data_IF_783455073951
#
_entry.id   IF_783455073951
#
_cell.length_a   1.000
_cell.length_b   1.000
_cell.length_c   1.000
_cell.angle_alpha   90.00
_cell.angle_beta   90.00
_cell.angle_gamma   90.00
#
_symmetry.space_group_name_H-M   'P 1'
#
loop_
_entity.id
_entity.type
_entity.pdbx_description
1 polymer ?
#
# COMPACT_ATOMS: atom_id res chain seq x y z
N UNK A 1 -5.12 23.09 9.66
CA UNK A 1 -5.54 21.79 9.50
C UNK A 1 -6.57 20.72 10.23
N UNK A 2 -7.32 20.66 9.88
CA UNK A 2 -8.40 19.81 10.38
C UNK A 2 -7.91 18.12 10.85
N UNK A 3 -8.20 17.65 12.18
CA UNK A 3 -7.78 16.41 12.25
C UNK A 3 -8.70 15.22 11.27
N UNK A 4 -7.62 14.33 11.22
CA UNK A 4 -8.60 13.56 10.12
C UNK A 4 -9.30 12.42 10.82
N UNK A 5 -10.70 12.20 10.13
CA UNK A 5 -11.75 11.35 10.83
C UNK A 5 -11.30 10.51 11.01
N UNK A 6 -11.93 10.15 12.04
CA UNK A 6 -11.76 8.20 12.40
C UNK A 6 -11.71 7.63 11.24
N UNK A 7 -12.67 7.01 10.64
CA UNK A 7 -12.52 5.90 9.09
C UNK A 7 -11.49 6.65 8.28
N UNK A 8 -10.91 7.77 8.33
CA UNK A 8 -9.52 8.32 7.55
C UNK A 8 -8.21 7.72 8.27
N UNK A 9 -8.47 7.62 9.17
CA UNK A 9 -7.10 6.89 10.96
C UNK A 9 -7.34 5.65 10.49
N UNK A 10 -8.64 5.12 10.23
CA UNK A 10 -8.55 3.60 9.92
C UNK A 10 -7.82 2.69 8.84
N UNK A 11 -8.52 3.30 7.50
CA UNK A 11 -7.98 3.34 6.03
C UNK A 11 -6.92 3.19 6.49
N UNK A 12 -5.80 4.04 7.11
CA UNK A 12 -4.24 4.47 7.02
C UNK A 12 -3.31 3.66 7.89
N UNK A 13 -4.26 3.22 8.76
CA UNK A 13 -3.84 2.00 9.53
C UNK A 13 -4.20 0.53 8.96
N UNK A 14 -5.07 0.39 8.35
CA UNK A 14 -4.88 -0.61 7.06
C UNK A 14 -3.83 -1.20 6.06
N UNK A 15 -3.87 0.03 5.43
CA UNK A 15 -2.62 0.36 4.28
C UNK A 15 -1.26 -0.23 5.23
N UNK A 16 -1.06 0.89 5.97
CA UNK A 16 -0.03 0.57 7.07
C UNK A 16 0.36 -0.98 7.63
N UNK A 17 -0.52 -1.11 7.71
CA UNK A 17 -0.66 -2.97 8.41
C UNK A 17 0.22 -4.04 7.16
N UNK A 18 -0.27 -3.41 6.09
CA UNK A 18 0.18 -4.88 4.86
C UNK A 18 1.77 -4.60 5.10
N UNK A 19 2.40 -3.07 5.64
CA UNK A 19 3.90 -3.57 6.02
C UNK A 19 4.23 -4.87 6.50
N UNK A 20 3.56 -5.55 7.60
CA UNK A 20 3.63 -6.82 8.01
C UNK A 20 4.20 -7.99 6.87
N UNK A 21 3.82 -7.45 5.34
CA UNK A 21 4.14 -8.94 4.60
C UNK A 21 5.57 -8.75 4.07
N UNK A 22 5.79 -7.70 3.68
CA UNK A 22 7.94 -7.41 3.80
C UNK A 22 8.51 -7.73 4.86
N UNK A 23 8.02 -7.60 5.57
CA UNK A 23 8.24 -8.25 7.58
C UNK A 23 8.85 -9.32 7.48
N UNK A 24 7.87 -10.49 7.09
CA UNK A 24 7.45 -11.77 7.45
C UNK A 24 9.23 -12.27 6.36
N UNK A 25 9.45 -11.81 5.29
CA UNK A 25 10.69 -11.90 4.42
C UNK A 25 11.69 -11.56 4.76
N UNK A 26 12.02 -10.44 5.55
CA UNK A 26 12.63 -9.30 6.23
C UNK A 26 13.42 -10.20 7.28
N UNK A 27 12.13 -10.78 8.28
CA UNK A 27 12.16 -11.52 9.49
C UNK A 27 12.64 -13.10 9.50
N UNK A 28 13.18 -13.06 8.02
CA UNK A 28 13.72 -14.92 7.44
C UNK A 28 12.10 -15.78 7.92
N UNK A 29 11.04 -15.04 7.90
CA UNK A 29 9.25 -16.06 8.62
C UNK A 29 8.64 -16.65 7.07
N UNK A 30 9.39 -16.26 6.32
CA UNK A 30 9.43 -16.99 4.84
C UNK A 30 10.27 -16.42 3.59
N UNK A 31 10.44 -17.64 3.15
CA UNK A 31 11.65 -17.14 1.64
C UNK A 31 10.83 -16.41 0.98
N UNK A 32 11.19 -16.08 0.25
CA UNK A 32 10.66 -14.87 -1.12
C UNK A 32 10.07 -15.32 -2.12
N UNK A 33 10.05 -16.78 -2.33
CA UNK A 33 9.55 -17.41 -3.15
C UNK A 33 7.68 -17.67 -2.77
N UNK A 34 7.58 -17.85 -1.07
CA UNK A 34 6.95 -18.03 -0.27
C UNK A 34 5.48 -16.82 -0.76
N UNK A 35 6.42 -15.61 -0.33
CA UNK A 35 5.88 -14.20 -0.36
C UNK A 35 4.89 -14.21 -1.42
N UNK A 36 6.02 -14.46 -2.62
CA UNK A 36 5.10 -14.28 -3.92
C UNK A 36 3.85 -15.08 -4.33
N UNK A 37 3.59 -16.54 -3.33
CA UNK A 37 2.84 -16.99 -3.45
C UNK A 37 1.38 -16.36 -2.59
N UNK A 38 2.14 -16.19 -1.85
CA UNK A 38 1.22 -15.69 -0.93
C UNK A 38 0.20 -14.41 -1.13
N UNK A 39 1.14 -13.49 -1.80
CA UNK A 39 0.18 -11.94 -2.75
C UNK A 39 -0.59 -12.64 -4.07
N UNK A 40 0.26 -13.86 -4.56
CA UNK A 40 -0.70 -14.27 -5.79
C UNK A 40 -2.25 -14.52 -5.30
N UNK A 41 -2.28 -15.39 -3.89
CA UNK A 41 -3.22 -15.85 -3.27
C UNK A 41 -4.14 -15.10 -2.52
N UNK A 42 -3.52 -14.21 -2.04
CA UNK A 42 -4.94 -12.60 -1.86
C UNK A 42 -5.01 -11.73 -2.81
N UNK A 43 -3.68 -11.94 -4.03
CA UNK A 43 -4.77 -11.08 -4.43
C UNK A 43 -6.06 -11.74 -5.70
N UNK A 44 -5.63 -12.66 -5.79
CA UNK A 44 -6.97 -13.68 -6.25
C UNK A 44 -8.75 -13.67 -5.19
N UNK A 45 -8.23 -13.88 -3.94
CA UNK A 45 -8.75 -13.76 -2.81
C UNK A 45 -9.59 -12.55 -3.05
N UNK A 46 -8.69 -11.16 -2.94
CA UNK A 46 -9.74 -9.81 -2.87
C UNK A 46 -10.13 -10.11 -4.68
N UNK A 47 -9.96 -10.45 -5.50
CA UNK A 47 -10.81 -10.57 -6.80
C UNK A 47 -11.90 -11.05 -6.89
N UNK A 48 -12.02 -12.31 -6.01
CA UNK A 48 -13.25 -12.54 -5.49
C UNK A 48 -14.21 -11.69 -4.91
N UNK A 49 -13.68 -11.39 -3.62
CA UNK A 49 -14.29 -10.08 -3.26
C UNK A 49 -14.92 -9.01 -3.92
N UNK A 50 -14.19 -8.62 -4.78
CA UNK A 50 -14.28 -7.22 -5.66
C UNK A 50 -15.46 -7.78 -6.68
N UNK A 51 -15.45 -8.72 -7.14
CA UNK A 51 -16.44 -9.47 -8.25
C UNK A 51 -17.83 -9.60 -7.06
N UNK A 52 -18.38 -10.00 -6.10
CA UNK A 52 -18.91 -9.90 -5.20
C UNK A 52 -19.65 -8.79 -4.89
N UNK A 53 -18.72 -7.75 -4.79
CA UNK A 53 -19.30 -6.38 -4.50
C UNK A 53 -19.82 -5.47 -5.57
N UNK A 54 -18.80 -5.60 -6.40
CA UNK A 54 -19.02 -4.81 -7.59
C UNK A 54 -20.91 -5.49 -8.28
N UNK A 55 -21.16 -7.08 -8.48
CA UNK A 55 -21.95 -7.85 -8.85
C UNK A 55 -22.70 -8.56 -8.34
N UNK A 56 -22.79 -8.79 -7.21
CA UNK A 56 -22.96 -9.81 -6.60
C UNK A 56 -24.07 -9.31 -4.97
N UNK A 57 -23.83 -7.86 -4.97
CA UNK A 57 -24.59 -7.05 -4.44
C UNK A 57 -24.34 -7.24 -2.46
N UNK A 58 -22.87 -7.75 -2.14
CA UNK A 58 -22.40 -7.70 -1.06
C UNK A 58 -22.02 -6.51 -0.15
N UNK A 59 -23.02 -6.05 0.56
CA UNK A 59 -23.39 -4.96 1.31
C UNK A 59 -22.17 -5.35 2.88
N UNK A 60 -21.63 -5.38 3.22
CA UNK A 60 -20.95 -5.45 4.68
C UNK A 60 -20.22 -4.33 4.99
N UNK A 61 -20.45 -4.32 6.30
CA UNK A 61 -20.02 -3.13 7.44
C UNK A 61 -18.55 -2.86 6.96
N UNK A 62 -17.87 -3.54 6.66
CA UNK A 62 -16.15 -3.32 6.38
C UNK A 62 -16.29 -2.60 5.44
N UNK A 63 -17.03 -2.35 4.48
CA UNK A 63 -17.20 -1.91 3.34
C UNK A 63 -17.71 -0.42 3.04
N UNK A 64 -18.55 -0.01 3.75
CA UNK A 64 -18.89 1.27 4.57
C UNK A 64 -17.85 1.59 5.00
N UNK A 65 -16.67 1.77 5.39
CA UNK A 65 -15.92 2.11 6.92
C UNK A 65 -14.62 2.44 5.61
N UNK A 66 -14.28 1.15 4.89
CA UNK A 66 -12.89 1.35 4.02
C UNK A 66 -12.85 1.85 2.63
N UNK A 67 -13.89 1.99 2.02
CA UNK A 67 -14.21 2.41 0.77
C UNK A 67 -14.81 3.49 0.66
N UNK A 68 -14.75 4.13 -0.11
CA UNK A 68 -14.99 5.66 -0.72
C UNK A 68 -16.25 5.93 -1.42
N UNK A 69 -16.92 6.70 -1.56
CA UNK A 69 -18.31 6.79 -2.33
C UNK A 69 -17.88 6.52 -3.82
N UNK A 70 -16.58 7.16 -4.20
CA UNK A 70 -16.44 6.81 -6.03
C UNK A 70 -15.76 5.30 -6.16
N UNK A 71 -15.38 4.58 -5.28
CA UNK A 71 -15.30 3.25 -4.96
C UNK A 71 -16.39 2.20 -4.75
N UNK A 72 -17.56 2.78 -4.95
CA UNK A 72 -18.75 1.83 -4.96
C UNK A 72 -18.92 1.17 -6.36
N UNK A 73 -18.67 1.86 -6.96
CA UNK A 73 -18.70 1.28 -8.57
C UNK A 73 -17.96 0.90 -9.40
N UNK A 74 -16.17 1.39 -8.56
CA UNK A 74 -14.94 0.90 -9.36
C UNK A 74 -14.13 -0.27 -8.49
N UNK A 75 -13.05 -0.47 -9.05
CA UNK A 75 -12.12 -1.78 -8.06
C UNK A 75 -12.02 -0.73 -6.93
N UNK A 76 -12.09 -0.93 -5.60
CA UNK A 76 -11.64 -0.23 -4.34
C UNK A 76 -9.80 -0.38 -4.21
N UNK A 77 -9.72 0.67 -3.50
CA UNK A 77 -8.41 1.15 -3.41
C UNK A 77 -7.70 0.13 -2.70
N UNK A 78 -8.35 -0.81 -1.69
CA UNK A 78 -7.95 -1.87 -1.11
C UNK A 78 -7.07 -2.96 -2.21
N UNK A 79 -8.14 -3.12 -3.28
CA UNK A 79 -7.76 -4.30 -4.24
C UNK A 79 -6.47 -4.29 -5.32
N UNK A 80 -6.51 -2.58 -5.25
CA UNK A 80 -5.55 -2.15 -6.43
C UNK A 80 -4.32 -1.90 -5.56
N UNK A 81 -4.41 -1.89 -3.83
CA UNK A 81 -2.92 -1.72 -3.28
C UNK A 81 -2.45 -3.35 -3.12
N UNK A 82 -3.47 -4.87 -3.18
CA UNK A 82 -3.07 -5.81 -3.20
C UNK A 82 -2.29 -6.46 -4.44
N UNK A 83 -2.81 -5.77 -5.57
CA UNK A 83 -2.29 -5.93 -6.98
C UNK A 83 -0.83 -5.46 -7.31
N UNK A 84 -0.91 -4.27 -6.87
CA UNK A 84 0.37 -3.54 -7.16
C UNK A 84 1.73 -4.13 -6.10
N UNK A 85 1.04 -4.41 -4.98
CA UNK A 85 2.58 -5.38 -3.97
C UNK A 85 2.50 -6.64 -4.39
N UNK A 86 1.58 -7.40 -5.11
CA UNK A 86 1.86 -8.65 -5.68
C UNK A 86 2.57 -8.62 -7.38
N UNK A 87 2.27 -7.62 -7.66
CA UNK A 87 3.04 -7.16 -9.34
C UNK A 87 4.47 -6.80 -9.26
N UNK A 88 4.71 -6.17 -7.78
CA UNK A 88 5.94 -5.57 -7.58
C UNK A 88 6.90 -6.97 -6.82
N UNK A 89 6.14 -7.93 -6.30
CA UNK A 89 6.75 -9.38 -5.74
C UNK A 89 7.10 -10.36 -7.02
N UNK A 90 6.74 -9.70 -7.97
CA UNK A 90 6.44 -11.11 -9.25
C UNK A 90 7.70 -10.58 -10.27
N UNK A 91 7.56 -9.00 -10.36
CA UNK A 91 8.44 -8.78 -11.21
C UNK A 91 9.85 -8.27 -10.58
N UNK A 92 9.98 -8.06 -9.70
CA UNK A 92 11.00 -7.81 -9.03
C UNK A 92 11.81 -8.48 -7.69
N UNK A 93 13.05 -8.50 -7.79
CA UNK A 93 13.79 -9.15 -6.67
C UNK A 93 13.89 -8.57 -5.05
N UNK A 94 14.08 -8.97 -4.08
CA UNK A 94 13.35 -8.55 -2.56
C UNK A 94 14.46 -6.96 -2.80
N UNK A 95 15.39 -6.46 -3.15
CA UNK A 95 16.04 -5.45 -3.06
C UNK A 95 15.56 -3.73 -3.84
N UNK A 96 14.54 -4.47 -4.61
CA UNK A 96 13.65 -3.53 -5.42
C UNK A 96 12.26 -3.32 -4.30
N UNK A 97 11.88 -4.51 -4.80
CA UNK A 97 10.27 -4.65 -4.25
C UNK A 97 10.41 -4.55 -2.82
N UNK A 98 11.05 -5.08 -1.89
CA UNK A 98 10.95 -4.34 -0.31
C UNK A 98 10.42 -2.92 -0.25
N UNK A 99 11.39 -2.26 -0.29
CA UNK A 99 11.40 -0.62 -0.17
C UNK A 99 10.38 -0.10 -1.00
N UNK A 100 10.36 -0.59 -2.44
CA UNK A 100 8.72 -0.32 -2.73
C UNK A 100 7.42 -0.26 -1.90
N UNK A 101 7.43 -1.90 -1.32
CA UNK A 101 6.02 -2.22 -0.52
C UNK A 101 6.57 -1.10 0.19
N UNK A 102 7.07 -1.20 1.46
CA UNK A 102 7.04 -0.09 2.47
C UNK A 102 6.73 0.98 2.24
N UNK A 103 7.40 1.89 1.03
CA UNK A 103 7.20 3.49 0.63
C UNK A 103 5.63 3.41 0.40
N UNK A 104 4.90 2.25 -0.50
CA UNK A 104 3.06 2.10 -0.58
C UNK A 104 2.91 2.02 1.04
N UNK A 105 2.87 1.44 1.75
CA UNK A 105 2.95 0.96 3.15
C UNK A 105 2.70 1.98 4.27
N UNK A 106 3.94 2.77 4.34
CA UNK A 106 4.49 3.95 5.21
C UNK A 106 4.05 5.12 4.64
N UNK A 107 5.01 5.29 3.47
CA UNK A 107 4.88 6.01 2.64
C UNK A 107 3.49 7.21 2.40
N UNK A 108 2.86 6.32 1.31
CA UNK A 108 1.36 6.99 1.12
C UNK A 108 0.54 7.05 2.53
N UNK A 109 0.39 6.47 3.99
CA UNK A 109 -0.64 6.68 4.69
C UNK A 109 0.58 7.95 5.87
N UNK A 110 1.71 8.25 5.43
CA UNK A 110 2.08 9.50 6.71
C UNK A 110 1.50 10.89 4.87
N UNK A 111 2.28 10.67 4.16
CA UNK A 111 2.21 11.89 2.68
C UNK A 111 0.33 12.17 3.20
N UNK A 112 -0.70 10.84 2.91
CA UNK A 112 -1.70 11.83 3.05
C UNK A 112 -2.36 12.14 4.90
N UNK A 113 -1.74 11.79 5.91
CA UNK A 113 -2.34 12.34 7.02
C UNK A 113 -1.64 13.80 6.83
N UNK A 114 -0.50 14.08 6.36
CA UNK A 114 0.34 15.46 6.16
C UNK A 114 -0.68 16.79 5.36
N UNK A 115 -1.84 15.87 4.63
CA UNK A 115 -2.50 16.87 3.72
C UNK A 115 -3.07 15.63 2.03
N UNK A 116 -4.11 16.43 1.98
CA UNK A 116 -5.22 16.00 0.91
C UNK A 116 -5.16 16.92 -0.29
N UNK A 117 -4.55 17.20 -1.09
CA UNK A 117 -5.10 17.58 -2.85
C UNK A 117 -6.34 17.13 -3.53
N UNK A 118 -7.29 17.90 -4.20
CA UNK A 118 -7.95 17.51 -5.01
C UNK A 118 -7.29 16.54 -6.58
N UNK A 119 -8.01 15.97 -6.72
CA UNK A 119 -7.71 15.23 -8.26
C UNK A 119 -7.30 15.84 -9.20
N UNK A 120 -5.58 16.38 -9.84
CA UNK A 120 -5.46 17.03 -10.47
C UNK A 120 -4.23 18.06 -10.17
N UNK A 121 -4.23 17.81 -8.74
CA UNK A 121 -3.28 19.61 -7.81
C UNK A 121 -2.36 18.90 -7.20
N UNK A 122 -1.19 19.42 -7.09
CA UNK A 122 0.10 19.10 -7.00
C UNK A 122 -0.18 19.47 -4.98
N UNK A 123 0.10 18.22 -4.45
CA UNK A 123 0.19 18.42 -2.71
C UNK A 123 1.39 19.31 -2.71
N UNK A 124 0.91 19.81 -1.56
CA UNK A 124 1.95 20.78 -0.58
C UNK A 124 3.32 20.59 -0.92
N UNK A 125 3.84 21.22 -1.11
CA UNK A 125 5.81 20.87 -1.02
C UNK A 125 6.23 20.46 0.16
N UNK A 126 5.73 21.07 1.33
CA UNK A 126 5.95 20.24 2.11
C UNK A 126 5.48 18.91 2.53
N UNK A 127 4.47 18.70 1.90
CA UNK A 127 4.14 16.81 2.18
C UNK A 127 4.79 16.12 1.16
N UNK A 128 5.23 16.63 0.01
CA UNK A 128 5.70 15.93 -1.17
C UNK A 128 7.36 15.93 -0.45
N UNK A 129 8.35 17.06 -0.06
CA UNK A 129 9.56 16.77 0.59
C UNK A 129 8.77 15.80 2.05
N UNK A 130 8.74 15.74 2.52
CA UNK A 130 8.24 14.61 3.69
C UNK A 130 8.15 12.88 3.52
N UNK A 131 7.04 13.29 2.06
CA UNK A 131 6.92 11.58 1.78
C UNK A 131 8.34 11.33 0.86
N UNK A 132 9.07 12.51 0.07
CA UNK A 132 10.65 11.96 -0.67
C UNK A 132 11.20 11.42 0.71
N UNK A 133 11.55 12.23 1.69
CA UNK A 133 12.59 12.23 2.97
C UNK A 133 12.09 10.85 3.80
N UNK A 134 10.79 10.30 3.69
CA UNK A 134 10.49 9.25 4.15
C UNK A 134 11.16 7.82 3.26
N UNK A 135 10.45 8.10 1.70
CA UNK A 135 10.67 6.86 0.79
C UNK A 135 11.95 6.96 0.71
N UNK A 136 12.59 7.95 0.68
CA UNK A 136 14.33 8.15 0.43
C UNK A 136 14.91 6.87 2.04
N UNK A 137 14.66 7.03 2.94
CA UNK A 137 14.95 6.41 4.23
C UNK A 137 14.89 5.29 4.17
N UNK A 138 13.79 4.70 3.67
CA UNK A 138 13.17 3.52 4.09
C UNK A 138 13.59 2.91 2.69
N UNK A 139 14.37 3.38 1.36
CA UNK A 139 14.96 2.56 0.17
C UNK A 139 16.21 2.38 0.76
N UNK A 140 16.78 2.97 1.31
CA UNK A 140 18.73 3.47 1.54
C UNK A 140 19.11 2.26 1.88
N UNK A 141 18.83 1.58 2.93
CA UNK A 141 19.52 0.74 3.30
C UNK A 141 19.64 -0.47 2.04
N UNK A 142 18.40 -0.88 1.31
CA UNK A 142 18.39 -1.58 0.29
C UNK A 142 18.88 -1.00 -0.97
N UNK A 143 19.01 -0.27 -1.53
CA UNK A 143 19.33 0.24 -2.55
C UNK A 143 21.12 0.79 -2.66
N UNK A 144 21.32 1.63 -1.58
CA UNK A 144 22.47 1.79 -1.28
C UNK A 144 23.85 0.78 -1.34
N UNK A 145 23.71 -0.58 -0.64
CA UNK A 145 24.59 -1.39 -0.75
C UNK A 145 24.67 -1.88 -2.14
N UNK A 146 23.62 -2.32 -2.73
CA UNK A 146 23.63 -2.68 -4.33
C UNK A 146 24.09 -2.05 -5.25
N UNK A 147 24.30 -0.68 -5.42
CA UNK A 147 24.43 0.87 -6.03
C UNK A 147 26.21 0.61 -6.02
N UNK A 148 26.73 -0.10 -4.86
CA UNK A 148 27.85 0.28 -4.00
C UNK A 148 28.03 1.87 -3.64
N UNK A 149 29.14 2.30 -2.30
CA UNK A 149 28.92 3.38 -2.50
C UNK A 149 29.76 4.33 -2.53
N UNK A 150 29.72 5.13 -3.77
CA UNK A 150 30.61 6.59 -4.64
C UNK A 150 31.33 7.07 -3.89
#
# INVERSE_FOLDING_TARGET
MGRPSTAEVKRRLVHASGSGMPLLYLLGLVEWRTLGYLFVFLAAVVSVLELLRLFGGLEWAVYDELTREYEQDNVAGYALYVYSQTAVALVFGPHIAVPGMLMLTIGDPISGLMGSAPVGELKSARTLAAMFAVCFALAAPFVIPVSGVV
#
